data_IF_495894819054
#
_entry.id   IF_495894819054
#
_cell.length_a   1.000
_cell.length_b   1.000
_cell.length_c   1.000
_cell.angle_alpha   90.00
_cell.angle_beta   90.00
_cell.angle_gamma   90.00
#
_symmetry.space_group_name_H-M   'P 1'
#
loop_
_entity.id
_entity.type
_entity.pdbx_description
1 polymer ?
#
# COMPACT_ATOMS: atom_id res chain seq x y z
N UNK A 1 5.56 6.15 10.69
CA UNK A 1 4.58 6.81 10.36
C UNK A 1 5.10 8.08 9.20
N UNK A 2 5.56 9.38 10.24
CA UNK A 2 5.94 10.03 9.31
C UNK A 2 6.96 10.22 8.62
N UNK A 3 7.87 9.74 8.47
CA UNK A 3 9.26 9.49 7.79
C UNK A 3 8.65 9.01 6.20
N UNK A 4 7.70 7.66 6.03
CA UNK A 4 7.39 6.75 5.27
C UNK A 4 5.89 8.03 4.46
N UNK A 5 5.55 8.86 4.75
CA UNK A 5 4.51 10.26 4.67
C UNK A 5 5.67 11.00 3.70
N UNK A 6 6.81 11.29 4.68
CA UNK A 6 7.56 12.36 3.67
C UNK A 6 8.65 11.77 2.42
N UNK A 7 9.00 10.37 2.56
CA UNK A 7 9.51 9.63 1.61
C UNK A 7 9.03 9.42 0.43
N UNK A 8 7.51 8.93 0.50
CA UNK A 8 6.09 9.10 -0.45
C UNK A 8 5.95 10.13 -1.27
N UNK A 9 6.02 11.53 -0.79
CA UNK A 9 5.61 12.54 -0.76
C UNK A 9 6.76 13.09 -1.72
N UNK A 10 7.84 13.22 -1.33
CA UNK A 10 9.07 13.76 -1.92
C UNK A 10 9.09 12.83 -3.08
N UNK A 11 9.43 11.52 -3.09
CA UNK A 11 9.34 10.75 -4.41
C UNK A 11 8.61 11.21 -5.45
N UNK A 12 7.27 11.07 -5.10
CA UNK A 12 6.27 11.15 -5.84
C UNK A 12 6.37 12.67 -6.09
N UNK A 13 6.46 13.83 -6.32
CA UNK A 13 6.59 15.25 -6.56
C UNK A 13 8.23 15.16 -7.32
N UNK A 14 8.74 14.54 -6.77
CA UNK A 14 10.45 14.26 -7.92
C UNK A 14 9.99 13.41 -9.20
N UNK A 15 9.22 12.78 -9.50
CA UNK A 15 8.74 11.75 -10.18
C UNK A 15 7.39 12.70 -11.30
N UNK A 16 7.10 13.65 -10.75
CA UNK A 16 5.68 14.43 -11.88
C UNK A 16 4.48 14.25 -11.03
N UNK A 17 4.41 13.33 -10.02
CA UNK A 17 2.96 12.45 -9.34
C UNK A 17 2.45 13.69 -8.75
N UNK A 18 2.42 15.15 -8.82
CA UNK A 18 1.87 15.96 -7.29
C UNK A 18 0.54 15.73 -7.63
N UNK A 19 -0.17 15.12 -8.47
CA UNK A 19 -1.77 15.22 -8.34
C UNK A 19 -2.40 13.79 -7.54
N UNK A 20 -1.45 12.63 -7.29
CA UNK A 20 -1.99 11.69 -6.27
C UNK A 20 -1.24 11.77 -5.09
N UNK A 21 -0.19 12.51 -4.50
CA UNK A 21 0.35 12.60 -3.68
C UNK A 21 -0.05 12.56 -2.15
N UNK A 22 -1.68 13.23 -1.86
CA UNK A 22 -1.71 13.16 -0.67
C UNK A 22 -2.78 12.07 -0.79
N UNK A 23 -3.64 11.16 -1.91
CA UNK A 23 -3.97 10.40 -1.22
C UNK A 23 -3.01 9.05 -1.18
N UNK A 24 -1.96 9.34 -2.02
CA UNK A 24 -0.70 8.08 -1.42
C UNK A 24 -0.03 8.28 -0.08
N UNK A 25 -0.02 9.43 0.01
CA UNK A 25 0.43 9.66 1.33
C UNK A 25 -0.40 8.96 2.62
N UNK A 26 -2.07 9.49 2.35
CA UNK A 26 -2.90 8.93 3.10
C UNK A 26 -3.09 7.36 3.27
N UNK A 27 -3.10 6.78 2.17
CA UNK A 27 -2.97 5.03 1.80
C UNK A 27 -1.65 4.30 2.88
N UNK A 28 -0.54 5.12 2.53
CA UNK A 28 0.71 4.74 3.18
C UNK A 28 0.78 4.83 4.61
N UNK A 29 0.22 5.60 4.97
CA UNK A 29 0.01 5.90 6.59
C UNK A 29 -0.93 5.27 7.11
N UNK A 30 -2.03 4.86 6.35
CA UNK A 30 -2.79 3.85 7.09
C UNK A 30 -2.16 2.07 7.25
N UNK A 31 -1.73 1.97 5.86
CA UNK A 31 -0.68 0.42 5.82
C UNK A 31 0.50 0.29 6.86
N UNK A 32 1.49 1.56 6.95
CA UNK A 32 2.48 2.15 7.45
C UNK A 32 1.76 1.68 9.00
N UNK A 33 0.87 2.31 9.51
CA UNK A 33 0.16 2.45 10.63
C UNK A 33 -0.53 0.93 11.22
N UNK A 34 -1.06 -0.12 10.53
CA UNK A 34 -1.19 -1.68 10.18
C UNK A 34 -0.28 -1.86 10.43
N UNK A 35 0.97 -1.73 10.10
CA UNK A 35 2.29 -2.67 10.34
C UNK A 35 2.96 -2.38 11.13
N UNK A 36 2.97 -1.34 12.22
CA UNK A 36 3.48 -0.78 13.62
C UNK A 36 2.70 -0.92 14.55
N UNK A 37 1.61 -0.49 14.70
CA UNK A 37 0.68 -0.28 15.82
C UNK A 37 0.14 -1.49 15.66
N UNK A 38 -0.67 -1.97 14.67
CA UNK A 38 -1.27 -3.21 14.78
C UNK A 38 -0.60 -4.81 14.74
N UNK A 39 0.75 -4.78 14.19
CA UNK A 39 0.95 -5.96 13.67
C UNK A 39 2.54 -5.82 14.87
N UNK A 40 2.66 -4.89 15.48
CA UNK A 40 3.99 -4.62 15.96
C UNK A 40 5.35 -5.03 15.53
N UNK A 41 5.18 -4.70 14.05
CA UNK A 41 6.70 -4.89 13.24
C UNK A 41 7.20 -3.70 12.68
N UNK A 42 8.18 -3.88 12.22
CA UNK A 42 8.74 -2.60 11.20
C UNK A 42 8.36 -2.26 9.76
N UNK A 43 7.73 -1.77 9.39
CA UNK A 43 7.70 -1.48 7.83
C UNK A 43 8.57 -0.73 7.02
N UNK A 44 8.66 -2.03 6.10
CA UNK A 44 9.53 -1.44 4.72
C UNK A 44 8.66 -0.79 3.88
N UNK A 45 8.90 0.32 2.86
CA UNK A 45 8.13 1.15 1.56
C UNK A 45 8.85 1.67 0.62
N UNK A 46 8.76 1.10 -0.40
CA UNK A 46 8.69 0.75 -1.62
C UNK A 46 8.22 1.67 -2.78
N UNK A 47 8.87 2.67 -3.18
CA UNK A 47 7.66 3.32 -4.63
C UNK A 47 8.83 2.76 -5.95
N UNK A 48 8.10 2.63 -6.64
CA UNK A 48 8.20 1.80 -7.66
C UNK A 48 7.82 2.79 -9.37
N UNK A 49 8.56 3.46 -10.05
CA UNK A 49 7.73 3.74 -11.17
C UNK A 49 7.40 3.09 -12.42
N UNK A 50 6.58 2.99 -13.35
CA UNK A 50 7.04 2.31 -14.77
C UNK A 50 5.84 3.24 -15.75
N UNK A 51 6.33 2.82 -17.35
CA UNK A 51 5.15 3.33 -17.85
C UNK A 51 3.92 3.73 -17.76
N UNK A 52 3.15 2.89 -16.88
CA UNK A 52 1.73 2.79 -16.76
C UNK A 52 1.54 3.61 -15.30
N UNK A 53 2.31 3.90 -14.47
CA UNK A 53 2.20 4.85 -13.44
C UNK A 53 3.08 4.43 -12.37
N UNK A 54 2.50 4.36 -11.11
CA UNK A 54 3.50 4.47 -9.26
C UNK A 54 2.69 2.99 -8.52
N UNK A 55 3.68 2.55 -8.08
CA UNK A 55 3.28 1.50 -7.31
C UNK A 55 3.95 1.46 -6.09
N UNK A 56 3.18 1.60 -5.21
CA UNK A 56 3.72 1.88 -3.82
C UNK A 56 3.56 0.75 -3.03
N UNK A 57 4.51 -0.13 -2.43
CA UNK A 57 4.61 -1.59 -1.76
C UNK A 57 4.70 -1.01 0.12
N UNK A 58 3.67 -1.28 0.87
CA UNK A 58 4.54 -1.48 2.14
C UNK A 58 4.32 -2.84 2.57
N UNK A 59 5.11 -3.43 3.40
CA UNK A 59 5.94 -4.54 3.70
C UNK A 59 6.23 -4.68 5.35
N UNK A 60 5.53 -5.38 5.73
CA UNK A 60 5.29 -5.11 7.38
C UNK A 60 6.31 -6.84 7.26
N UNK A 61 7.28 -6.80 8.33
CA UNK A 61 7.66 -7.93 8.92
C UNK A 61 7.28 -9.27 9.64
N UNK A 62 6.03 -9.66 9.34
CA UNK A 62 5.32 -10.68 10.21
C UNK A 62 5.59 -11.57 9.44
N UNK A 63 6.43 -13.08 10.11
CA UNK A 63 6.51 -13.90 9.41
C UNK A 63 5.33 -14.67 9.74
N UNK A 64 4.43 -15.23 8.87
CA UNK A 64 3.66 -15.98 8.25
C UNK A 64 2.34 -15.56 8.45
N UNK A 65 1.36 -15.18 8.05
CA UNK A 65 -0.08 -14.84 8.13
C UNK A 65 -0.65 -15.48 6.25
N UNK A 66 -0.80 -16.56 6.43
CA UNK A 66 -1.51 -16.76 5.14
C UNK A 66 -2.32 -15.37 5.19
N UNK A 67 -2.78 -15.29 4.20
CA UNK A 67 -3.58 -14.51 4.08
C UNK A 67 -5.41 -15.47 4.04
N UNK A 68 -5.93 -15.17 4.12
CA UNK A 68 -7.29 -15.51 3.97
C UNK A 68 -7.47 -15.21 2.72
N UNK A 69 -7.91 -16.52 1.73
CA UNK A 69 -8.02 -16.53 0.66
C UNK A 69 -9.66 -15.57 0.66
N UNK A 70 -10.11 -14.68 0.74
CA UNK A 70 -11.47 -14.54 0.27
C UNK A 70 -11.91 -14.73 -1.29
N UNK A 71 -12.12 -16.01 -1.45
CA UNK A 71 -12.69 -16.56 -2.70
C UNK A 71 -13.99 -15.33 -2.56
N UNK A 72 -13.93 -14.88 -3.56
CA UNK A 72 -15.39 -13.86 -4.20
C UNK A 72 -15.49 -15.65 -4.87
N UNK A 73 -16.08 -15.69 -3.72
CA UNK A 73 -17.34 -16.61 -4.65
C UNK A 73 -18.21 -15.66 -5.93
N UNK A 74 -17.31 -15.88 -7.24
CA UNK A 74 -18.30 -15.39 -8.51
C UNK A 74 -19.50 -16.22 -8.42
N UNK A 75 -20.40 -15.74 -7.90
CA UNK A 75 -22.21 -16.01 -8.15
C UNK A 75 -22.30 -15.72 -9.38
N UNK A 76 -21.84 -16.80 -10.44
CA UNK A 76 -22.09 -17.00 -11.54
C UNK A 76 -23.42 -17.83 -11.88
N UNK A 77 -24.09 -16.34 -12.37
CA UNK A 77 -25.29 -16.61 -12.52
C UNK A 77 -25.91 -17.73 -12.43
N UNK A 78 -27.16 -18.29 -11.93
CA UNK A 78 -28.27 -18.92 -12.43
C UNK A 78 -29.22 -18.61 -13.18
N UNK A 79 -28.86 -19.22 -14.32
CA UNK A 79 -30.28 -19.49 -15.31
C UNK A 79 -31.75 -20.06 -14.90
N UNK A 80 -32.53 -19.32 -15.26
CA UNK A 80 -33.64 -20.04 -15.07
C UNK A 80 -34.40 -19.46 -16.62
#
# INVERSE_FOLDING_TARGET
VATARSFVRDTLQGWGFADIVDDAVVLTSELVTNAVVHAGTSADVLCLRSDEGVRIEVADRYPEREIPLQATAVNMGRPD
#
